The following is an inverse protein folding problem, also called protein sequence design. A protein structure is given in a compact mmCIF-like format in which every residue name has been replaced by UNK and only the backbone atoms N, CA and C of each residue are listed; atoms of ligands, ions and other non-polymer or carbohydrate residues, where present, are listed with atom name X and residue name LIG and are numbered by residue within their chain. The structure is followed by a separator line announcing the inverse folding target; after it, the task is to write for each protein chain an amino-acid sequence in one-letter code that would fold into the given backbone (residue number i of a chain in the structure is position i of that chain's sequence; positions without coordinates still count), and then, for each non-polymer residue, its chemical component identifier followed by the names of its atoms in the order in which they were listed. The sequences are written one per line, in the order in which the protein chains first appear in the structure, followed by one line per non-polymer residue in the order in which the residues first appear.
data_IF_651878200062
#
_entry.id   IF_651878200062
#
_cell.length_a   1.000
_cell.length_b   1.000
_cell.length_c   1.000
_cell.angle_alpha   90.00
_cell.angle_beta   90.00
_cell.angle_gamma   90.00
#
_symmetry.space_group_name_H-M   'P 1'
#
loop_
_entity.id
_entity.type
_entity.pdbx_description
1 polymer ?
#
# COMPACT_ATOMS: atom_id res chain seq x y z
N UNK A 1 -31.02 -9.55 -38.37
CA UNK A 1 -30.47 -8.71 -37.31
C UNK A 1 -30.46 -8.50 -35.87
N UNK A 2 -28.72 -9.50 -35.52
CA UNK A 2 -28.84 -9.91 -34.10
C UNK A 2 -28.07 -8.47 -33.49
N UNK A 3 -28.81 -8.16 -32.08
CA UNK A 3 -28.24 -7.17 -31.23
C UNK A 3 -27.46 -8.05 -30.17
N UNK A 4 -26.34 -7.76 -30.50
CA UNK A 4 -25.10 -8.38 -29.33
C UNK A 4 -25.60 -7.25 -28.01
N UNK A 5 -26.35 -7.91 -27.43
CA UNK A 5 -25.91 -7.57 -25.78
C UNK A 5 -24.48 -7.25 -25.26
N UNK A 6 -24.05 -6.20 -25.02
CA UNK A 6 -22.77 -6.05 -24.19
C UNK A 6 -23.01 -6.74 -22.88
N UNK A 7 -22.23 -7.30 -22.00
CA UNK A 7 -22.69 -7.92 -21.30
C UNK A 7 -21.85 -6.21 -19.99
N UNK A 8 -22.77 -5.80 -19.11
CA UNK A 8 -22.45 -4.63 -17.89
C UNK A 8 -21.10 -4.68 -17.47
N UNK A 9 -20.50 -3.58 -17.78
CA UNK A 9 -19.20 -3.83 -16.68
C UNK A 9 -19.30 -4.04 -14.92
N UNK A 10 -18.35 -4.95 -14.46
CA UNK A 10 -18.25 -5.33 -13.57
C UNK A 10 -17.38 -4.27 -13.08
N UNK A 11 -18.92 -3.29 -11.47
CA UNK A 11 -17.91 -2.10 -11.30
C UNK A 11 -16.84 -2.78 -10.48
N UNK A 12 -15.53 -2.63 -10.50
CA UNK A 12 -14.59 -3.01 -10.18
C UNK A 12 -14.31 -2.14 -8.54
N UNK A 13 -14.65 -2.94 -7.62
CA UNK A 13 -14.59 -2.21 -6.10
C UNK A 13 -12.90 -1.25 -5.83
N UNK A 14 -12.88 -0.49 -5.78
CA UNK A 14 -11.68 0.46 -5.63
C UNK A 14 -10.84 -0.36 -4.18
N UNK A 15 -9.87 -0.70 -5.04
CA UNK A 15 -8.76 -1.60 -3.73
C UNK A 15 -7.96 -0.39 -2.36
N UNK A 16 -8.59 0.79 -2.79
CA UNK A 16 -8.66 1.47 -1.45
C UNK A 16 -10.04 0.75 -0.17
N UNK A 17 -10.87 0.49 -0.97
CA UNK A 17 -12.38 0.45 -0.42
C UNK A 17 -12.08 -0.87 0.49
N UNK A 18 -11.44 -1.97 -0.02
CA UNK A 18 -10.57 -3.20 0.07
C UNK A 18 -10.00 -3.48 1.21
N UNK A 19 -8.58 -2.26 1.24
CA UNK A 19 -7.89 -2.49 1.99
C UNK A 19 -8.46 -1.58 3.38
N UNK A 20 -9.25 -0.45 3.66
CA UNK A 20 -10.01 -0.57 4.31
C UNK A 20 -11.05 -1.22 5.25
N UNK A 21 -11.59 -2.09 4.51
CA UNK A 21 -12.42 -3.55 5.06
C UNK A 21 -11.13 -3.95 5.65
N UNK A 22 -9.86 -4.58 5.02
CA UNK A 22 -9.52 -5.19 6.03
C UNK A 22 -8.50 -4.65 7.21
N UNK A 23 -8.23 -3.51 6.91
CA UNK A 23 -8.18 -2.75 8.27
C UNK A 23 -9.06 -2.75 9.39
N UNK A 24 -10.46 -2.53 8.96
CA UNK A 24 -11.81 -2.48 10.16
C UNK A 24 -11.69 -4.47 10.63
N UNK A 25 -11.58 -5.15 9.94
CA UNK A 25 -11.11 -6.42 10.25
C UNK A 25 -10.14 -6.91 11.16
N UNK A 26 -9.05 -6.09 11.19
CA UNK A 26 -8.07 -6.34 12.17
C UNK A 26 -7.80 -5.23 12.62
N UNK A 27 -8.74 -4.64 13.27
CA UNK A 27 -8.94 -3.42 14.18
C UNK A 27 -8.42 -3.56 15.44
N UNK A 28 -8.20 -4.53 15.98
CA UNK A 28 -7.84 -5.10 17.11
C UNK A 28 -6.52 -5.41 17.28
N UNK A 29 -5.77 -5.45 16.13
CA UNK A 29 -4.13 -5.90 15.86
C UNK A 29 -3.59 -4.40 15.76
N UNK A 30 -3.00 -3.59 16.48
CA UNK A 30 -2.28 -2.27 16.48
C UNK A 30 -1.01 -1.99 15.34
N UNK A 31 -0.80 -3.61 15.14
CA UNK A 31 0.26 -3.68 14.53
C UNK A 31 -0.27 -4.45 13.12
N UNK A 32 -1.24 -4.42 12.59
CA UNK A 32 -2.08 -4.29 11.30
C UNK A 32 -1.75 -2.69 10.10
N UNK A 33 -1.73 -1.69 10.76
CA UNK A 33 -0.98 -0.99 10.28
C UNK A 33 0.70 -0.86 9.72
N UNK A 34 1.51 -2.03 10.06
CA UNK A 34 2.67 -1.86 10.00
C UNK A 34 2.68 -2.51 8.40
N UNK A 35 3.55 -1.91 7.74
CA UNK A 35 3.47 -1.97 6.30
C UNK A 35 5.05 -2.23 6.00
N UNK A 36 5.22 -3.37 5.29
CA UNK A 36 7.16 -3.15 4.98
C UNK A 36 7.48 -1.92 3.52
N UNK A 37 7.99 -1.47 3.63
CA UNK A 37 8.86 -0.21 2.43
C UNK A 37 9.86 -0.91 1.72
N UNK A 38 9.60 -1.25 0.82
CA UNK A 38 11.09 -2.08 0.21
C UNK A 38 11.39 -0.12 -0.91
N UNK A 39 12.89 -0.38 -0.94
CA UNK A 39 13.51 0.67 -1.53
C UNK A 39 14.22 0.61 -2.34
N UNK A 40 15.41 1.31 -3.62
CA UNK A 40 16.48 0.70 -3.68
C UNK A 40 17.39 1.76 -3.01
N UNK A 41 18.74 1.14 -2.82
CA UNK A 41 19.60 2.28 -2.78
C UNK A 41 20.43 2.70 -3.71
N UNK A 42 21.70 3.93 -3.47
CA UNK A 42 22.20 4.51 -3.72
C UNK A 42 23.08 3.36 -4.98
N UNK A 43 23.41 2.28 -4.79
CA UNK A 43 24.56 0.69 -5.34
C UNK A 43 23.49 -0.42 -5.73
N UNK A 44 21.98 0.46 -5.99
CA UNK A 44 21.22 -0.47 -6.64
C UNK A 44 20.66 -1.63 -5.54
N UNK A 45 20.88 -1.94 -4.20
CA UNK A 45 20.80 -2.97 -3.47
C UNK A 45 19.46 -2.65 -2.72
N UNK A 46 18.01 -3.52 -2.77
CA UNK A 46 17.15 -3.25 -1.55
C UNK A 46 17.56 -2.88 -0.61
N UNK A 47 16.52 -2.29 0.08
CA UNK A 47 16.56 -2.39 1.39
C UNK A 47 14.73 -2.20 1.49
N UNK A 48 14.77 -2.69 2.86
CA UNK A 48 13.56 -2.77 3.39
C UNK A 48 13.09 -2.99 4.86
N UNK A 49 12.18 -2.02 5.38
CA UNK A 49 11.93 -1.92 6.67
C UNK A 49 10.38 -1.85 6.96
N UNK A 50 9.97 -1.69 7.99
CA UNK A 50 8.45 -1.36 8.50
C UNK A 50 8.28 0.29 8.78
N UNK A 51 6.84 0.64 7.97
CA UNK A 51 6.61 1.81 8.16
C UNK A 51 5.20 1.95 8.40
N UNK A 52 4.74 3.06 9.01
CA UNK A 52 3.38 2.75 9.81
C UNK A 52 2.36 3.54 9.07
N UNK A 53 1.35 2.81 8.44
CA UNK A 53 0.15 3.75 7.45
C UNK A 53 -0.52 4.52 8.52
N UNK A 54 -0.67 5.71 7.76
CA UNK A 54 -1.15 7.27 8.40
C UNK A 54 -2.46 7.29 7.80
N UNK A 55 -3.35 6.94 6.50
CA UNK A 55 -3.96 6.89 6.27
C UNK A 55 -4.44 7.23 4.77
N UNK A 56 -4.90 7.52 3.95
CA UNK A 56 -4.74 8.20 2.64
C UNK A 56 -4.55 9.63 2.52
N UNK A 57 -3.68 9.90 1.59
CA UNK A 57 -3.82 11.48 1.17
C UNK A 57 -4.96 12.08 1.25
N UNK A 58 -5.99 13.14 1.82
CA UNK A 58 -7.02 13.58 1.19
C UNK A 58 -7.76 12.40 1.19
N UNK A 59 -8.44 12.86 -0.41
CA UNK A 59 -9.32 12.58 -1.23
C UNK A 59 -8.64 11.37 -2.41
N UNK A 60 -7.59 11.33 -2.38
CA UNK A 60 -6.46 10.71 -3.10
C UNK A 60 -6.20 9.13 -2.96
N UNK A 61 -5.43 8.33 -3.71
CA UNK A 61 -5.13 7.12 -3.80
C UNK A 61 -4.37 6.86 -2.93
N UNK A 62 -3.34 7.97 -2.51
CA UNK A 62 -1.83 7.72 -2.39
C UNK A 62 -2.09 7.36 -0.72
N UNK A 63 -0.89 6.55 -0.55
CA UNK A 63 -0.80 6.18 1.53
C UNK A 63 0.10 7.56 1.99
N UNK A 64 0.02 7.25 2.98
CA UNK A 64 0.78 8.03 3.86
C UNK A 64 1.37 7.84 4.68
N UNK A 65 2.88 8.26 4.92
CA UNK A 65 3.55 7.66 5.81
C UNK A 65 4.35 8.75 6.78
N UNK A 66 4.92 8.42 7.67
CA UNK A 66 6.22 9.47 8.59
C UNK A 66 7.40 8.86 9.08
N UNK A 67 8.35 9.85 8.35
CA UNK A 67 9.72 9.25 8.63
C UNK A 67 10.35 10.26 9.03
N UNK A 68 11.79 9.93 9.76
CA UNK A 68 12.37 10.94 9.79
C UNK A 68 13.27 11.57 8.45
N UNK A 69 13.15 12.88 8.47
CA UNK A 69 14.33 12.95 7.69
C UNK A 69 15.55 12.99 6.98
N UNK A 70 16.33 12.51 8.39
CA UNK A 70 17.71 12.21 8.42
C UNK A 70 17.73 10.42 8.49
N UNK A 71 16.88 9.93 8.17
CA UNK A 71 17.17 7.93 8.00
C UNK A 71 17.11 7.92 6.52
N UNK A 72 18.28 6.56 6.06
CA UNK A 72 18.77 6.67 5.00
C UNK A 72 17.40 6.09 3.66
N UNK A 73 16.35 6.06 3.93
CA UNK A 73 14.92 5.72 3.00
C UNK A 73 15.60 7.36 2.31
N UNK A 74 15.06 8.27 2.99
CA UNK A 74 14.99 9.56 2.75
C UNK A 74 15.59 9.46 0.98
N UNK A 75 17.20 9.03 1.19
CA UNK A 75 18.36 9.52 0.18
C UNK A 75 17.91 8.29 -0.82
N UNK A 76 17.11 7.00 -0.29
CA UNK A 76 17.05 6.27 -1.31
C UNK A 76 16.08 6.83 -2.10
N UNK A 77 14.89 7.12 -1.67
CA UNK A 77 13.64 7.89 -2.18
C UNK A 77 14.54 8.88 -3.09
N UNK A 78 15.16 9.49 -2.74
CA UNK A 78 15.88 11.14 -3.57
C UNK A 78 16.14 10.81 -4.76
N UNK A 79 17.17 9.43 -4.37
CA UNK A 79 18.11 8.83 -5.67
C UNK A 79 17.06 8.47 -6.73
N UNK A 80 16.22 7.30 -5.99
CA UNK A 80 14.78 6.41 -6.82
C UNK A 80 13.53 6.32 -6.21
N UNK A 81 12.85 7.24 -6.78
CA UNK A 81 11.46 7.17 -6.79
C UNK A 81 10.52 5.84 -6.67
N UNK A 82 11.00 5.13 -7.25
CA UNK A 82 10.65 3.66 -7.36
C UNK A 82 10.56 2.59 -5.95
N UNK A 83 9.47 2.56 -5.24
CA UNK A 83 9.22 1.97 -4.52
C UNK A 83 8.17 0.57 -4.49
N UNK A 84 7.68 -0.55 -3.50
CA UNK A 84 7.06 -1.26 -3.53
C UNK A 84 6.76 -1.47 -1.53
N UNK A 85 5.44 -1.85 -1.67
CA UNK A 85 4.68 -2.52 -0.33
C UNK A 85 4.90 -3.76 -0.33
N UNK A 86 4.69 -4.28 1.02
CA UNK A 86 4.16 -5.64 1.31
C UNK A 86 3.69 -5.32 2.86
N UNK A 87 2.21 -5.38 2.51
CA UNK A 87 0.97 -5.30 3.54
C UNK A 87 0.36 -6.77 3.62
N UNK A 88 0.53 -7.42 5.28
CA UNK A 88 0.29 -8.63 5.60
C UNK A 88 -1.16 -8.33 6.19
N UNK A 89 -1.98 -8.33 6.38
CA UNK A 89 -3.50 -8.48 7.30
C UNK A 89 -3.61 -9.71 8.19
N UNK A 90 -3.35 -9.82 9.10
CA UNK A 90 -3.33 -11.40 9.77
C UNK A 90 -4.38 -11.84 10.29
N UNK A 91 -5.21 -11.46 10.66
CA UNK A 91 -6.83 -11.97 10.95
C UNK A 91 -7.25 -12.52 9.86
N UNK A 92 -7.27 -12.10 8.68
CA UNK A 92 -8.58 -11.93 6.92
C UNK A 92 -7.33 -12.71 6.32
N UNK A 93 -5.86 -13.30 6.53
CA UNK A 93 -4.92 -13.48 5.99
C UNK A 93 -4.79 -13.08 4.67
N UNK A 94 -5.01 -11.79 4.21
CA UNK A 94 -4.86 -11.23 2.80
C UNK A 94 -3.66 -10.64 2.52
N UNK A 95 -2.76 -10.06 1.63
CA UNK A 95 -2.05 -9.32 1.27
C UNK A 95 -2.13 -8.51 -0.07
N UNK A 96 -1.33 -7.43 0.23
CA UNK A 96 -1.42 -6.39 -0.60
C UNK A 96 0.36 -5.73 -1.21
N UNK A 97 0.11 -5.18 -2.31
CA UNK A 97 1.67 -5.20 -3.06
C UNK A 97 1.35 -3.81 -3.69
#
# INVERSE_FOLDING_TARGET
MSTSSVPAAVSEVPWQQLVNSSLKANKRLPYAKYVQLATVREDGRPANRTVVFRGFLWNTEKLTFVTDRRSSKINDISSNRWCEIAWYFPDSREQYR
#
